data_IF_270588674765
#
_entry.id   IF_270588674765
#
_cell.length_a   1.000
_cell.length_b   1.000
_cell.length_c   1.000
_cell.angle_alpha   90.00
_cell.angle_beta   90.00
_cell.angle_gamma   90.00
#
_symmetry.space_group_name_H-M   'P 1'
#
loop_
_entity.id
_entity.type
_entity.pdbx_description
1 polymer ?
#
# COMPACT_ATOMS: atom_id res chain seq x y z
N UNK A 1 -30.66 10.53 -12.17
CA UNK A 1 -28.81 9.84 -12.07
C UNK A 1 -28.72 9.94 -10.43
N UNK A 2 -29.71 9.62 -9.86
CA UNK A 2 -29.06 10.11 -7.93
C UNK A 2 -29.93 8.89 -7.32
N UNK A 3 -29.98 7.76 -7.77
CA UNK A 3 -30.72 6.72 -7.41
C UNK A 3 -29.78 5.14 -7.21
N UNK A 4 -28.73 5.29 -7.97
CA UNK A 4 -27.64 4.05 -7.79
C UNK A 4 -26.78 4.00 -7.14
N UNK A 5 -26.24 4.94 -6.35
CA UNK A 5 -25.06 5.30 -5.68
C UNK A 5 -24.88 4.99 -3.93
N UNK A 6 -26.47 4.65 -3.61
CA UNK A 6 -26.89 4.28 -2.30
C UNK A 6 -26.65 2.95 -2.24
N UNK A 7 -26.65 2.00 -3.21
CA UNK A 7 -26.99 0.39 -2.72
C UNK A 7 -25.78 -0.38 -2.40
N UNK A 8 -24.52 0.56 -3.04
CA UNK A 8 -23.20 -0.40 -2.77
C UNK A 8 -22.92 -0.21 -1.16
N UNK A 9 -23.17 0.49 -0.28
CA UNK A 9 -22.88 1.32 1.08
C UNK A 9 -23.70 -0.14 1.86
N UNK A 10 -24.48 -1.26 1.88
CA UNK A 10 -25.14 -1.98 2.80
C UNK A 10 -25.08 -3.28 2.88
N UNK A 11 -24.06 -3.64 2.87
CA UNK A 11 -23.30 -5.19 2.65
C UNK A 11 -22.72 -5.40 3.66
N UNK A 12 -22.66 -4.88 4.95
CA UNK A 12 -22.19 -4.90 5.97
C UNK A 12 -22.46 -6.23 7.02
N UNK A 13 -22.59 -7.82 5.82
CA UNK A 13 -22.78 -8.39 6.88
C UNK A 13 -21.31 -8.94 7.51
N UNK A 14 -21.48 -8.84 9.01
CA UNK A 14 -20.57 -8.88 10.25
C UNK A 14 -20.01 -10.46 9.83
N UNK A 15 -19.71 -11.03 9.22
CA UNK A 15 -19.06 -12.71 9.33
C UNK A 15 -18.14 -12.89 10.25
N UNK A 16 -18.06 -13.00 11.47
CA UNK A 16 -17.00 -13.59 12.24
C UNK A 16 -16.25 -14.72 11.67
N UNK A 17 -14.85 -14.25 10.51
CA UNK A 17 -14.21 -15.38 10.46
C UNK A 17 -12.93 -14.92 11.16
N UNK A 18 -11.82 -16.11 11.33
CA UNK A 18 -10.58 -16.07 12.66
C UNK A 18 -9.79 -15.58 11.26
N UNK A 19 -8.86 -14.55 12.27
CA UNK A 19 -7.82 -13.76 11.14
C UNK A 19 -7.09 -14.34 10.35
N UNK A 20 -6.97 -14.29 9.13
CA UNK A 20 -7.09 -14.63 8.12
C UNK A 20 -5.90 -13.11 7.60
N UNK A 21 -4.48 -13.17 7.33
CA UNK A 21 -3.84 -12.50 6.64
C UNK A 21 -4.28 -10.88 5.96
N UNK A 22 -3.71 -9.96 6.32
CA UNK A 22 -3.95 -9.09 4.85
C UNK A 22 -3.19 -9.51 3.45
N UNK A 23 -4.46 -10.36 3.26
CA UNK A 23 -4.73 -11.14 2.07
C UNK A 23 -4.44 -10.00 0.87
N UNK A 24 -5.17 -9.49 1.11
CA UNK A 24 -5.55 -8.44 0.35
C UNK A 24 -4.26 -7.13 -0.22
N UNK A 25 -3.36 -7.37 0.50
CA UNK A 25 -2.09 -6.72 0.18
C UNK A 25 -0.73 -7.86 -0.16
N UNK A 26 -1.44 -8.83 0.20
CA UNK A 26 0.10 -9.76 -0.16
C UNK A 26 0.84 -10.34 1.24
N UNK A 27 0.75 -9.74 2.38
CA UNK A 27 1.42 -9.26 3.60
C UNK A 27 0.67 -10.05 4.49
N UNK A 28 1.52 -10.92 5.68
CA UNK A 28 0.91 -11.39 6.81
C UNK A 28 -0.34 -10.22 7.63
N UNK A 29 -1.05 -10.41 8.21
CA UNK A 29 -2.22 -9.64 8.40
C UNK A 29 -1.99 -9.51 9.86
N UNK A 30 -1.58 -8.17 10.48
CA UNK A 30 -1.67 -7.73 11.34
C UNK A 30 -2.87 -6.82 12.16
N UNK A 31 -3.89 -6.96 11.32
CA UNK A 31 -5.49 -7.29 12.35
C UNK A 31 -5.84 -7.47 13.39
N UNK A 32 -5.17 -8.55 13.81
CA UNK A 32 -5.23 -8.76 15.11
C UNK A 32 -4.32 -8.28 16.55
N UNK A 33 -4.30 -7.14 16.85
CA UNK A 33 -3.81 -5.94 17.20
C UNK A 33 -2.26 -6.50 17.26
N UNK A 34 -1.37 -6.87 16.06
CA UNK A 34 -0.35 -7.31 15.60
C UNK A 34 0.52 -6.25 15.10
N UNK A 35 1.74 -5.70 15.12
CA UNK A 35 2.00 -4.57 14.76
C UNK A 35 3.28 -5.29 13.61
N UNK A 36 3.48 -4.78 12.33
CA UNK A 36 4.61 -5.07 11.18
C UNK A 36 5.21 -3.42 11.22
N UNK A 37 6.21 -4.20 10.94
CA UNK A 37 7.62 -3.53 10.32
C UNK A 37 7.75 -4.29 8.77
N UNK A 38 8.22 -2.87 7.63
CA UNK A 38 8.48 -3.60 6.38
C UNK A 38 9.37 -2.95 5.75
N UNK A 39 10.71 -3.31 4.90
CA UNK A 39 11.31 -2.77 4.17
C UNK A 39 10.45 -2.39 2.68
N UNK A 40 10.53 -1.53 2.15
CA UNK A 40 10.51 -1.06 0.54
C UNK A 40 11.37 -0.96 -0.28
N UNK A 41 11.62 -2.00 -1.66
CA UNK A 41 12.23 -1.15 -2.53
C UNK A 41 11.44 -1.22 -3.56
N UNK A 42 11.36 0.25 -5.20
CA UNK A 42 11.00 0.68 -6.08
C UNK A 42 11.81 0.66 -7.17
N UNK A 43 11.43 0.78 -8.46
CA UNK A 43 12.16 0.74 -9.46
C UNK A 43 11.37 0.66 -10.62
N UNK A 44 11.69 1.88 -11.38
CA UNK A 44 11.41 2.90 -12.00
C UNK A 44 12.32 3.26 -13.08
N UNK A 45 12.03 2.97 -14.46
CA UNK A 45 13.31 3.37 -15.55
C UNK A 45 13.83 4.92 -15.47
N UNK A 46 13.54 5.60 -14.36
CA UNK A 46 13.91 7.28 -13.70
C UNK A 46 14.44 7.00 -12.42
N UNK A 47 13.41 6.28 -11.54
CA UNK A 47 14.58 6.54 -10.56
C UNK A 47 14.28 5.03 -9.38
N UNK A 48 15.08 5.11 -8.04
CA UNK A 48 15.17 3.94 -7.23
C UNK A 48 14.56 4.30 -6.03
N UNK A 49 14.01 3.88 -5.52
CA UNK A 49 13.47 4.20 -4.15
C UNK A 49 13.70 2.83 -3.06
N UNK A 50 13.79 3.60 -2.02
CA UNK A 50 13.91 2.87 -0.83
C UNK A 50 13.24 3.39 0.30
N UNK A 51 12.58 2.48 1.28
CA UNK A 51 12.62 2.66 2.52
C UNK A 51 11.49 1.92 3.64
N UNK A 52 11.04 2.24 4.58
CA UNK A 52 10.96 1.59 5.25
C UNK A 52 9.03 1.89 5.92
N UNK A 53 8.51 1.10 6.51
CA UNK A 53 7.05 0.96 7.20
C UNK A 53 7.02 0.63 8.40
N UNK A 54 6.05 1.38 9.51
CA UNK A 54 5.66 0.27 10.22
C UNK A 54 4.04 0.81 9.92
N UNK A 55 3.38 -0.51 10.74
CA UNK A 55 1.57 -0.85 10.64
C UNK A 55 1.65 -1.15 11.87
N UNK A 56 0.03 -0.97 12.46
CA UNK A 56 -0.77 -1.60 13.39
C UNK A 56 -2.09 -1.95 12.58
N UNK A 57 -3.04 -2.85 13.36
CA UNK A 57 -3.83 -3.74 12.96
C UNK A 57 -4.64 -3.75 13.88
N UNK A 58 -5.59 -3.08 14.06
CA UNK A 58 -7.33 -3.85 15.17
C UNK A 58 -7.49 -5.00 15.12
N UNK A 59 -8.16 -5.64 16.07
CA UNK A 59 -9.52 -6.74 15.63
C UNK A 59 -10.51 -6.29 15.20
N UNK A 60 -11.08 -6.78 13.95
CA UNK A 60 -12.10 -5.91 13.16
C UNK A 60 -11.75 -5.57 11.79
N UNK A 61 -10.92 -5.68 11.64
CA UNK A 61 -9.99 -5.43 10.33
C UNK A 61 -9.85 -3.88 10.15
N UNK A 62 -9.57 -3.05 10.56
CA UNK A 62 -8.97 -1.75 10.69
C UNK A 62 -7.80 -2.18 10.56
N UNK A 63 -6.58 -1.68 10.11
CA UNK A 63 -5.27 -1.20 9.91
C UNK A 63 -4.64 0.33 9.40
N UNK A 64 -3.45 0.69 9.73
CA UNK A 64 -3.14 1.61 9.21
C UNK A 64 -1.41 1.23 9.47
N UNK A 65 -0.83 2.24 8.24
CA UNK A 65 1.02 2.28 8.59
C UNK A 65 1.32 3.28 8.02
N UNK A 66 2.59 3.92 8.79
CA UNK A 66 3.08 4.60 8.22
C UNK A 66 4.57 4.84 7.69
N UNK A 67 4.76 5.57 6.71
CA UNK A 67 6.16 4.93 6.05
C UNK A 67 7.25 5.88 5.72
N UNK A 68 8.44 5.82 5.69
CA UNK A 68 9.68 6.77 5.29
C UNK A 68 10.30 6.35 4.00
N UNK A 69 10.96 6.53 3.05
CA UNK A 69 11.28 6.44 2.37
C UNK A 69 12.48 7.43 1.45
N UNK A 70 13.27 7.21 0.64
CA UNK A 70 14.34 8.19 0.02
C UNK A 70 14.00 7.68 -1.37
N UNK A 71 13.78 8.73 -2.80
CA UNK A 71 13.54 8.20 -3.89
C UNK A 71 15.27 8.89 -4.60
N UNK A 72 16.13 8.33 -5.18
CA UNK A 72 17.02 8.24 -5.97
C UNK A 72 16.56 8.36 -7.47
N UNK A 73 16.77 9.80 -8.21
CA UNK A 73 16.61 10.05 -9.58
C UNK A 73 18.09 9.96 -10.53
N UNK A 74 17.35 9.24 -11.51
CA UNK A 74 19.17 8.72 -12.20
C UNK A 74 18.88 10.61 -13.30
N UNK A 75 20.10 10.66 -14.06
CA UNK A 75 20.58 12.13 -14.56
C UNK A 75 21.52 13.02 -13.83
N UNK A 76 21.48 12.84 -12.33
CA UNK A 76 21.67 13.78 -11.60
C UNK A 76 20.70 14.99 -11.14
N UNK A 77 19.43 14.69 -11.15
CA UNK A 77 18.78 15.17 -10.55
C UNK A 77 18.60 15.43 -9.06
N UNK A 78 19.15 14.50 -8.45
CA UNK A 78 18.86 14.75 -6.69
C UNK A 78 18.04 13.11 -6.27
N UNK A 79 18.00 13.21 -5.10
CA UNK A 79 17.02 13.07 -4.09
C UNK A 79 16.19 13.30 -2.98
N UNK A 80 15.16 12.87 -3.39
CA UNK A 80 13.55 12.96 -2.54
C UNK A 80 13.71 12.30 -1.04
N UNK A 81 12.84 12.80 0.10
CA UNK A 81 12.46 12.11 1.09
C UNK A 81 11.07 11.94 1.28
N UNK A 82 10.48 10.88 1.42
CA UNK A 82 9.12 10.93 1.11
C UNK A 82 8.43 10.15 2.53
N UNK A 83 7.67 10.58 2.75
CA UNK A 83 6.70 10.36 3.99
C UNK A 83 5.03 9.96 3.78
N UNK A 84 4.55 9.11 4.49
CA UNK A 84 3.43 8.61 3.86
C UNK A 84 3.04 7.83 5.19
N UNK A 85 1.31 7.78 4.93
CA UNK A 85 -0.01 7.30 5.79
C UNK A 85 -0.34 6.33 4.98
N UNK A 86 -0.61 5.38 5.01
CA UNK A 86 -1.92 4.43 4.44
C UNK A 86 -3.01 3.89 5.45
N UNK A 87 -4.48 3.26 5.74
CA UNK A 87 -4.91 2.92 6.14
C UNK A 87 -5.99 2.06 5.12
N UNK A 88 -7.13 0.91 5.47
CA UNK A 88 -7.47 0.02 5.16
C UNK A 88 -8.45 -0.58 6.06
N UNK A 89 -9.39 -1.00 5.43
CA UNK A 89 -10.08 -2.26 5.75
C UNK A 89 -10.40 -3.51 5.27
N UNK A 90 -10.42 -4.48 5.89
CA UNK A 90 -10.04 -6.11 5.23
C UNK A 90 -11.16 -6.72 5.82
N UNK A 91 -11.78 -6.66 4.43
CA UNK A 91 -13.46 -7.61 4.33
C UNK A 91 -13.18 -9.12 3.38
N UNK A 92 -13.44 -10.17 4.52
CA UNK A 92 -13.61 -11.44 3.94
C UNK A 92 -14.96 -11.74 2.82
N UNK A 93 -14.57 -12.26 1.72
CA UNK A 93 -15.71 -12.19 1.50
C UNK A 93 -15.99 -14.05 0.73
N UNK A 94 -17.06 -14.49 1.45
CA UNK A 94 -17.58 -15.78 0.60
C UNK A 94 -16.71 -16.89 1.23
N UNK A 95 -16.67 -17.77 1.24
CA UNK A 95 -15.91 -19.05 1.68
C UNK A 95 -14.76 -19.44 1.13
N UNK A 96 -14.54 -18.85 0.28
CA UNK A 96 -13.14 -18.97 -0.96
C UNK A 96 -11.81 -18.12 0.35
N UNK A 97 -11.27 -17.66 1.27
CA UNK A 97 -10.59 -16.79 2.05
C UNK A 97 -9.97 -16.11 0.84
N UNK A 98 -10.54 -15.43 0.27
CA UNK A 98 -10.59 -14.04 -0.59
C UNK A 98 -11.20 -12.88 0.55
N UNK A 99 -10.14 -12.37 0.33
CA UNK A 99 -10.01 -10.67 1.45
C UNK A 99 -10.00 -9.58 0.33
N UNK A 100 -10.67 -8.72 0.45
CA UNK A 100 -10.80 -7.16 -0.41
C UNK A 100 -10.82 -6.42 0.96
N UNK A 101 -10.24 -5.45 0.26
CA UNK A 101 -9.53 -4.18 1.06
C UNK A 101 -10.18 -3.04 0.43
N UNK A 102 -10.31 -2.01 1.01
CA UNK A 102 -10.61 -0.73 0.71
C UNK A 102 -9.66 0.17 1.38
N UNK A 103 -8.35 0.48 0.59
CA UNK A 103 -7.47 1.03 1.26
C UNK A 103 -7.50 2.98 0.60
N UNK A 104 -7.26 3.67 1.69
CA UNK A 104 -6.48 5.09 1.66
C UNK A 104 -5.31 5.27 1.53
N UNK A 105 -4.22 6.26 0.98
CA UNK A 105 -3.19 6.73 1.09
C UNK A 105 -2.65 8.08 0.94
N UNK A 106 -1.94 8.82 1.80
CA UNK A 106 -1.77 10.29 1.47
C UNK A 106 0.17 10.23 1.82
N UNK A 107 1.02 10.80 0.83
CA UNK A 107 2.00 11.24 1.21
C UNK A 107 2.16 12.75 0.58
N UNK A 108 3.67 13.05 1.31
CA UNK A 108 4.19 14.37 0.77
C UNK A 108 5.73 13.29 0.55
N UNK A 109 6.57 14.41 -0.12
CA UNK A 109 7.67 13.92 -1.06
C UNK A 109 8.40 15.76 -1.00
N UNK A 110 9.66 15.72 -0.42
CA UNK A 110 10.52 16.49 0.10
C UNK A 110 11.82 16.23 -0.54
N UNK A 111 12.23 17.45 -1.99
CA UNK A 111 13.49 17.18 -2.59
C UNK A 111 12.83 16.89 -4.16
N UNK A 112 13.72 16.79 -5.17
CA UNK A 112 15.10 16.66 -4.78
C UNK A 112 15.79 18.42 -5.07
N UNK A 113 17.02 18.64 -4.02
CA UNK A 113 17.03 20.47 -3.89
C UNK A 113 17.90 20.39 -4.74
N UNK A 114 18.18 21.93 -5.33
CA UNK A 114 19.14 22.24 -6.11
C UNK A 114 19.16 21.58 -7.77
N UNK A 115 17.93 21.45 -8.43
CA UNK A 115 17.69 20.14 -9.45
C UNK A 115 18.45 20.58 -10.46
N UNK A 116 20.11 19.68 -10.45
CA UNK A 116 20.67 20.21 -11.94
C UNK A 116 21.88 21.59 -11.81
N UNK A 117 21.70 21.90 -10.76
CA UNK A 117 22.66 23.34 -10.21
C UNK A 117 21.82 24.39 -10.65
N UNK A 118 20.32 23.99 -10.82
CA UNK A 118 19.46 25.41 -11.66
C UNK A 118 18.83 26.07 -10.25
N UNK A 119 19.21 25.63 -8.87
CA UNK A 119 18.25 26.22 -7.44
C UNK A 119 17.13 25.91 -7.49
N UNK A 120 16.32 25.34 -7.91
CA UNK A 120 15.29 24.56 -8.39
C UNK A 120 15.23 23.42 -7.09
N UNK A 121 13.83 23.56 -6.28
CA UNK A 121 13.55 22.79 -5.46
C UNK A 121 12.43 22.31 -5.86
N UNK A 122 11.91 20.36 -5.50
CA UNK A 122 11.30 20.30 -5.44
C UNK A 122 10.53 19.69 -4.51
N UNK A 123 8.97 19.23 -4.46
CA UNK A 123 8.20 18.96 -3.84
C UNK A 123 6.73 18.19 -4.45
N UNK A 124 6.45 17.55 -3.57
CA UNK A 124 5.42 16.83 -4.23
C UNK A 124 4.33 16.11 -2.98
N UNK A 125 2.95 16.33 -3.60
CA UNK A 125 1.89 15.35 -2.58
C UNK A 125 1.16 14.42 -3.28
N UNK A 126 0.86 13.25 -3.20
CA UNK A 126 -0.29 12.02 -3.44
C UNK A 126 -1.10 12.05 -2.44
N UNK A 127 -2.46 11.38 -2.88
CA UNK A 127 -2.69 10.97 -2.25
C UNK A 127 -3.54 9.79 -3.25
N UNK A 128 -4.11 8.38 -2.26
CA UNK A 128 -4.58 7.21 -3.72
C UNK A 128 -5.62 6.90 -2.79
N UNK A 129 -6.58 6.31 -3.51
CA UNK A 129 -7.95 5.80 -3.06
C UNK A 129 -8.45 4.31 -3.84
N UNK A 130 -8.75 3.25 -3.35
CA UNK A 130 -8.30 2.41 -4.35
C UNK A 130 -9.21 0.59 -3.26
N UNK A 131 -9.16 -0.05 -3.82
CA UNK A 131 -9.30 -1.44 -3.41
C UNK A 131 -8.17 -2.68 -3.86
N UNK A 132 -7.94 -3.31 -2.94
CA UNK A 132 -7.01 -4.41 -2.63
C UNK A 132 -7.48 -5.66 -2.77
N UNK A 133 -7.25 -6.50 -3.64
CA UNK A 133 -7.63 -8.40 -3.32
C UNK A 133 -6.98 -9.04 -3.63
N UNK A 134 -6.89 -10.17 -2.36
CA UNK A 134 -5.93 -11.13 -2.18
C UNK A 134 -6.38 -12.42 -1.78
N UNK A 135 -5.92 -13.41 -2.06
CA UNK A 135 -6.30 -14.63 -1.91
C UNK A 135 -5.08 -15.40 -1.46
N UNK A 136 -5.27 -16.22 -0.18
CA UNK A 136 -4.59 -17.33 0.63
C UNK A 136 -4.55 -18.68 -0.23
N UNK A 137 -3.85 -19.11 -0.77
CA UNK A 137 -3.54 -20.50 -1.21
C UNK A 137 -1.90 -21.31 -0.78
N UNK A 138 -2.24 -22.68 -0.59
CA UNK A 138 -1.33 -23.44 -0.26
C UNK A 138 -1.55 -24.34 0.52
N UNK A 139 -1.40 -25.40 0.44
CA UNK A 139 -1.64 -26.49 1.45
C UNK A 139 -0.71 -26.85 3.53
N UNK A 140 0.48 -25.83 2.64
CA UNK A 140 1.57 -25.90 3.66
C UNK A 140 1.48 -25.02 4.78
N UNK A 141 1.21 -24.94 6.16
CA UNK A 141 0.85 -24.20 6.76
C UNK A 141 2.58 -23.16 7.09
N UNK A 142 3.47 -23.55 6.74
CA UNK A 142 4.71 -23.02 6.83
C UNK A 142 4.88 -22.06 5.89
N UNK A 143 4.50 -22.14 4.67
CA UNK A 143 4.58 -21.54 3.46
C UNK A 143 3.29 -20.96 2.81
N UNK A 144 2.60 -19.85 2.65
CA UNK A 144 1.84 -19.37 1.97
C UNK A 144 2.17 -19.11 0.18
N UNK A 145 1.03 -18.95 -0.33
CA UNK A 145 1.09 -18.16 -1.61
C UNK A 145 0.18 -16.82 -1.41
N UNK A 146 0.61 -15.77 -1.83
CA UNK A 146 -1.17 -14.91 -1.65
C UNK A 146 -1.24 -13.74 -2.63
N UNK A 147 -1.46 -14.58 -4.17
CA UNK A 147 -1.25 -13.75 -5.18
C UNK A 147 -2.67 -12.58 -4.70
N UNK A 148 -2.36 -10.93 -5.25
CA UNK A 148 -2.68 -10.06 -4.92
C UNK A 148 -2.65 -9.10 -5.77
N UNK A 149 -3.94 -8.40 -6.35
CA UNK A 149 -4.51 -7.38 -7.24
C UNK A 149 -4.75 -6.23 -6.60
N UNK A 150 -4.32 -4.98 -7.05
CA UNK A 150 -5.56 -3.37 -6.52
C UNK A 150 -5.77 -3.29 -7.71
N UNK A 151 -6.63 -2.20 -8.02
CA UNK A 151 -7.10 -0.88 -8.46
C UNK A 151 -7.38 0.51 -7.71
N UNK A 152 -6.97 1.73 -8.22
CA UNK A 152 -6.97 2.40 -7.26
C UNK A 152 -7.11 3.93 -8.18
N UNK A 153 -7.43 4.95 -7.57
CA UNK A 153 -7.10 6.39 -8.03
C UNK A 153 -6.09 7.11 -7.45
N UNK A 154 -5.40 7.62 -7.82
CA UNK A 154 -4.30 8.78 -7.45
C UNK A 154 -3.83 10.16 -8.03
N UNK A 155 -4.27 11.17 -6.81
CA UNK A 155 -4.24 12.41 -7.12
C UNK A 155 -2.62 12.50 -6.52
N UNK A 156 -1.93 13.37 -7.55
CA UNK A 156 -0.58 13.16 -7.40
C UNK A 156 -0.79 15.05 -7.83
N UNK A 157 0.32 15.75 -7.06
CA UNK A 157 0.50 17.45 -7.09
C UNK A 157 2.29 17.20 -6.92
N UNK A 158 2.74 18.12 -7.91
CA UNK A 158 4.21 18.62 -7.87
C UNK A 158 4.34 19.68 -7.92
N UNK A 159 5.36 20.38 -7.10
CA UNK A 159 5.49 21.90 -7.19
C UNK A 159 7.00 21.78 -6.97
N UNK A 160 7.86 22.70 -8.67
CA UNK A 160 9.03 23.49 -8.49
C UNK A 160 8.93 24.85 -8.23
N UNK A 161 10.30 24.69 -7.31
CA UNK A 161 9.84 26.94 -6.61
C UNK A 161 11.51 26.47 -6.81
N UNK A 162 12.06 28.06 -7.05
CA UNK A 162 13.24 28.45 -7.22
C UNK A 162 13.65 29.89 -6.31
N UNK A 163 12.39 29.83 -5.11
CA UNK A 163 12.41 30.65 -4.29
C UNK A 163 11.52 32.58 -4.73
N UNK A 164 11.56 32.17 -5.89
CA UNK A 164 10.77 33.85 -6.34
C UNK A 164 9.69 33.51 -7.50
N UNK A 165 9.98 32.13 -8.05
CA UNK A 165 8.74 31.70 -8.76
C UNK A 165 8.09 30.68 -8.61
N UNK A 166 6.70 29.90 -8.23
CA UNK A 166 6.58 28.24 -8.27
C UNK A 166 6.22 28.27 -9.43
N UNK A 167 6.04 26.79 -9.96
CA UNK A 167 5.33 26.12 -11.23
C UNK A 167 4.62 24.78 -10.73
N UNK A 168 3.88 24.77 -10.52
CA UNK A 168 2.66 23.37 -9.92
C UNK A 168 1.92 22.85 -11.46
N UNK A 169 2.13 21.75 -10.97
CA UNK A 169 1.93 20.08 -12.14
C UNK A 169 0.69 19.55 -10.70
N UNK A 170 -0.65 19.24 -11.41
CA UNK A 170 -1.16 18.44 -11.02
C UNK A 170 -2.11 17.20 -11.45
N UNK A 171 -2.42 16.03 -11.09
CA UNK A 171 -3.13 14.97 -12.28
C UNK A 171 -3.70 13.93 -11.25
N UNK A 172 -4.74 13.16 -11.95
CA UNK A 172 -5.67 12.43 -11.42
C UNK A 172 -5.13 11.00 -12.25
N UNK A 173 -5.15 10.07 -11.98
CA UNK A 173 -4.95 8.69 -12.94
C UNK A 173 -5.27 7.46 -12.22
N UNK A 174 -5.56 6.44 -12.51
CA UNK A 174 -5.61 5.15 -12.50
C UNK A 174 -4.47 4.87 -12.39
N UNK A 175 -4.13 3.41 -10.81
CA UNK A 175 -3.15 2.98 -10.99
C UNK A 175 -3.94 1.56 -10.65
N UNK A 176 -3.49 0.51 -11.68
CA UNK A 176 -3.52 -1.16 -11.42
C UNK A 176 -1.93 -1.99 -10.95
N UNK A 177 -2.06 -2.66 -9.95
CA UNK A 177 -1.21 -3.04 -9.15
C UNK A 177 -1.47 -4.90 -9.05
N UNK A 178 -0.44 -5.25 -9.69
CA UNK A 178 -0.39 -7.17 -9.21
C UNK A 178 0.94 -7.38 -8.14
N UNK A 179 0.90 -8.29 -7.59
CA UNK A 179 1.78 -9.01 -6.64
C UNK A 179 1.53 -10.37 -6.06
N UNK A 180 2.74 -10.89 -5.80
CA UNK A 180 2.50 -12.58 -4.76
C UNK A 180 3.15 -11.89 -3.75
N UNK A 181 2.05 -12.09 -2.50
CA UNK A 181 2.78 -12.45 -1.36
C UNK A 181 3.47 -14.05 -1.04
N UNK A 182 5.04 -13.73 -0.59
CA UNK A 182 5.25 -15.80 -0.09
C UNK A 182 5.53 -15.21 1.47
N UNK A 183 4.80 -15.85 2.22
CA UNK A 183 4.49 -15.45 3.77
C UNK A 183 5.30 -16.88 4.37
N UNK A 184 6.17 -16.76 5.46
CA UNK A 184 6.87 -17.95 5.93
C UNK A 184 6.44 -17.88 7.12
N UNK A 185 5.92 -19.14 7.81
CA UNK A 185 5.83 -19.20 9.71
C UNK A 185 4.39 -18.09 10.06
N UNK A 186 3.47 -17.70 8.93
CA UNK A 186 3.16 -16.42 9.31
C UNK A 186 3.43 -14.96 9.95
N UNK A 187 4.53 -14.83 9.82
CA UNK A 187 5.32 -13.66 10.28
C UNK A 187 6.48 -12.74 9.35
N UNK A 188 7.01 -13.67 8.28
CA UNK A 188 7.58 -13.35 7.03
C UNK A 188 6.99 -13.18 6.28
N UNK A 189 6.77 -11.69 5.84
CA UNK A 189 6.87 -12.44 4.26
C UNK A 189 7.52 -11.64 3.14
N UNK A 190 7.66 -12.37 1.82
CA UNK A 190 8.59 -11.19 0.83
C UNK A 190 7.99 -11.17 -0.52
N UNK A 191 7.32 -9.95 -0.96
CA UNK A 191 6.43 -9.51 -1.54
C UNK A 191 6.75 -9.16 -2.98
N UNK A 192 6.86 -9.36 -4.32
CA UNK A 192 7.53 -8.72 -5.72
C UNK A 192 6.00 -8.17 -5.74
N UNK A 193 5.85 -7.52 -6.75
CA UNK A 193 4.79 -6.25 -7.29
C UNK A 193 5.47 -5.88 -8.30
N UNK A 194 4.56 -5.50 -9.14
CA UNK A 194 4.18 -4.56 -10.22
C UNK A 194 3.26 -3.43 -10.35
N UNK A 195 3.34 -1.96 -10.68
CA UNK A 195 2.06 -1.12 -10.84
C UNK A 195 2.48 -0.50 -11.97
N UNK A 196 1.25 -0.42 -12.52
CA UNK A 196 1.01 0.69 -13.60
C UNK A 196 0.36 1.36 -13.36
N UNK A 197 1.03 2.69 -14.11
CA UNK A 197 -0.05 4.11 -14.08
C UNK A 197 -0.71 3.75 -15.24
N UNK A 198 -2.41 4.20 -15.38
CA UNK A 198 -3.30 4.24 -16.13
C UNK A 198 -3.98 5.71 -16.46
N UNK A 199 -3.24 6.20 -17.52
CA UNK A 199 -4.23 7.75 -18.28
C UNK A 199 -3.06 8.91 -17.35
N UNK A 200 -2.43 8.10 -17.01
CA UNK A 200 -1.21 9.50 -16.55
C UNK A 200 -0.31 9.87 -17.48
N UNK A 201 -0.20 11.46 -17.59
CA UNK A 201 0.83 12.06 -18.59
C UNK A 201 1.91 12.26 -17.93
N UNK A 202 2.01 12.58 -16.59
CA UNK A 202 3.84 12.47 -16.36
C UNK A 202 4.28 10.95 -15.64
N UNK A 203 3.49 9.78 -15.39
CA UNK A 203 4.33 8.85 -15.58
C UNK A 203 3.69 7.59 -15.90
N UNK A 204 4.11 7.34 -17.24
CA UNK A 204 3.68 6.00 -17.77
C UNK A 204 4.16 4.80 -17.71
N UNK A 205 5.71 4.81 -16.62
CA UNK A 205 6.09 3.62 -16.58
C UNK A 205 5.95 2.56 -15.23
N UNK A 206 6.26 1.49 -16.14
CA UNK A 206 5.95 0.26 -14.79
C UNK A 206 6.83 0.09 -13.90
N UNK A 207 5.89 0.45 -12.70
CA UNK A 207 6.80 0.47 -11.33
C UNK A 207 7.33 -0.86 -11.04
N UNK A 208 8.65 -1.55 -10.51
CA UNK A 208 8.62 -3.03 -10.21
C UNK A 208 8.97 -2.79 -8.38
N UNK A 209 8.29 -3.35 -7.53
CA UNK A 209 8.20 -3.32 -6.36
C UNK A 209 8.62 -4.46 -6.09
N UNK A 210 9.69 -4.13 -4.41
CA UNK A 210 9.87 -5.82 -3.53
C UNK A 210 9.78 -5.09 -2.16
N UNK A 211 8.44 -5.55 -1.46
CA UNK A 211 8.10 -5.84 -0.12
C UNK A 211 8.98 -6.93 0.70
N UNK A 212 9.30 -6.34 2.21
CA UNK A 212 9.94 -7.86 2.90
C UNK A 212 9.39 -7.19 4.62
N UNK A 213 8.28 -8.01 4.68
CA UNK A 213 7.71 -7.43 5.99
C UNK A 213 7.67 -8.47 7.25
N UNK A 214 7.53 -8.15 8.21
CA UNK A 214 7.24 -8.97 9.75
C UNK A 214 6.57 -8.78 10.55
N UNK A 215 5.99 -9.41 11.26
CA UNK A 215 4.95 -9.53 11.75
C UNK A 215 5.31 -9.73 13.23
N UNK A 216 4.82 -9.02 14.54
CA UNK A 216 5.66 -9.04 15.82
C UNK A 216 4.22 -8.75 16.78
N UNK A 217 4.40 -8.94 18.19
CA UNK A 217 3.47 -9.28 19.12
C UNK A 217 2.25 -10.23 19.31
N UNK A 218 1.61 -10.36 20.61
CA UNK A 218 0.61 -11.26 20.12
C UNK A 218 -0.25 -11.54 19.82
N UNK A 219 -1.04 -12.51 18.72
CA UNK A 219 -1.75 -12.69 18.87
C UNK A 219 -2.94 -12.75 19.72
N UNK A 220 -3.84 -11.88 20.34
CA UNK A 220 -4.70 -12.48 21.10
C UNK A 220 -5.70 -13.50 20.47
N UNK A 221 -5.08 -14.91 21.11
CA UNK A 221 -6.08 -15.94 20.60
C UNK A 221 -7.52 -15.61 21.67
N UNK A 222 -8.56 -15.72 19.97
CA UNK A 222 -9.92 -15.76 20.69
C UNK A 222 -10.21 -16.38 21.70
N UNK A 223 -11.11 -15.88 22.92
CA UNK A 223 -11.37 -17.15 23.88
C UNK A 223 -11.67 -17.94 23.42
N UNK A 224 -11.87 -19.07 23.81
CA UNK A 224 -13.03 -20.40 23.61
C UNK A 224 -14.08 -19.87 23.80
N UNK A 225 -15.42 -20.28 22.98
CA UNK A 225 -16.68 -20.06 23.31
C UNK A 225 -17.24 -20.39 24.44
N UNK A 226 -17.52 -19.77 25.34
CA UNK A 226 -18.57 -20.61 26.85
C UNK A 226 -19.48 -20.95 26.02
N UNK A 227 -19.76 -22.43 25.69
CA UNK A 227 -20.66 -23.37 25.65
C UNK A 227 -21.42 -23.23 27.00
N UNK A 228 -22.83 -22.38 26.17
CA UNK A 228 -23.57 -22.33 27.27
C UNK A 228 -24.81 -23.75 26.79
#
# INVERSE_FOLDING_TARGET
>A
MRRTLVVALALVAVVNAPAAAQTCLGLPSHANGQMQVAGNASFTDLSNSFGGSFGYGRPGGIFGNAQLGTTSYDGGVGSATDLGLQGGYQLTVGNARMQVCPVASFGVGMGPKDIGGTGMDASSTHGTLGLALGKVMGPNPKMKFVPNAGLGLVYSKQKLDDGTTSVEASETYGLASIGVGLIFNSNIAVRPSVSIPLGSDLSNDPTFGLTVAYNFGSSSRPAPARKR
#
